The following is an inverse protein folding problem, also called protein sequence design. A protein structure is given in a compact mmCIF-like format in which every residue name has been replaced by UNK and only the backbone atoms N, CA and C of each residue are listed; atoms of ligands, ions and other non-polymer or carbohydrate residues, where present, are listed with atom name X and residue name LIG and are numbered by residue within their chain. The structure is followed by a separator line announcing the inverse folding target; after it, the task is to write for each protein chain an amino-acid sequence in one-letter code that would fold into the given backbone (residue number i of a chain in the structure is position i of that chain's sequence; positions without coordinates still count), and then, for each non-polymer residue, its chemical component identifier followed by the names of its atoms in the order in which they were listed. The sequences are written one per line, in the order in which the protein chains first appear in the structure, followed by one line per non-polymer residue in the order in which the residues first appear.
data_IF_676422050006
#
_entry.id   IF_676422050006
#
_cell.length_a   1.000
_cell.length_b   1.000
_cell.length_c   1.000
_cell.angle_alpha   90.00
_cell.angle_beta   90.00
_cell.angle_gamma   90.00
#
_symmetry.space_group_name_H-M   'P 1'
#
loop_
_entity.id
_entity.type
_entity.pdbx_description
1 polymer ?
#
# COMPACT_ATOMS: atom_id res chain seq x y z
N UNK A 1 2.73 21.21 53.12
CA UNK A 1 3.18 19.75 53.12
C UNK A 1 2.89 18.71 51.89
N UNK A 2 4.02 17.85 51.22
CA UNK A 2 3.53 17.08 50.08
C UNK A 2 2.94 15.60 50.60
N UNK A 3 2.11 15.09 50.09
CA UNK A 3 1.44 14.18 50.10
C UNK A 3 2.06 13.18 50.18
N UNK A 4 2.14 12.05 51.02
CA UNK A 4 3.18 10.50 51.52
C UNK A 4 3.23 9.74 50.00
N UNK A 5 1.57 9.94 49.24
CA UNK A 5 1.97 9.31 47.79
C UNK A 5 1.16 10.10 47.06
N UNK A 6 1.91 10.15 45.61
CA UNK A 6 1.78 10.78 44.20
C UNK A 6 -0.01 9.97 43.76
N UNK A 7 -0.95 10.88 43.88
CA UNK A 7 -2.04 11.28 43.54
C UNK A 7 -2.32 11.19 41.59
N UNK A 8 -1.83 10.47 40.79
CA UNK A 8 -1.96 10.87 39.57
C UNK A 8 -3.36 11.31 38.85
N UNK A 9 -4.16 10.98 39.14
CA UNK A 9 -5.48 11.54 39.04
C UNK A 9 -6.23 12.65 39.15
N UNK A 10 -5.33 13.47 40.21
CA UNK A 10 -5.32 14.93 40.45
C UNK A 10 -4.55 15.72 39.86
N UNK A 11 -2.89 14.79 39.85
CA UNK A 11 -1.68 15.81 39.65
C UNK A 11 -1.75 16.08 37.96
N UNK A 12 -1.93 14.99 37.39
CA UNK A 12 -2.09 15.03 36.08
C UNK A 12 -3.08 16.07 35.20
N UNK A 13 -4.32 16.34 35.57
CA UNK A 13 -5.16 17.01 35.24
C UNK A 13 -4.96 18.04 35.73
N UNK A 14 -3.93 18.53 36.74
CA UNK A 14 -3.94 20.06 37.36
C UNK A 14 -2.59 20.39 36.20
N UNK A 15 -1.21 19.47 36.18
CA UNK A 15 -0.37 20.16 35.66
C UNK A 15 -1.11 20.48 33.95
N UNK A 16 -1.89 19.44 33.28
CA UNK A 16 -2.18 19.73 32.16
C UNK A 16 -3.13 20.88 32.03
N UNK A 17 -4.29 21.38 32.63
CA UNK A 17 -4.81 22.89 32.41
C UNK A 17 -4.02 24.26 33.12
N UNK A 18 -2.39 23.60 33.69
CA UNK A 18 -1.33 24.32 33.84
C UNK A 18 -0.92 24.89 32.58
N UNK A 19 -0.08 23.78 31.92
CA UNK A 19 0.32 23.94 31.01
C UNK A 19 -0.25 24.66 29.84
N UNK A 20 -1.33 24.47 29.30
CA UNK A 20 -2.49 25.04 28.47
C UNK A 20 -2.56 26.35 29.18
N UNK A 21 -3.01 26.42 30.23
CA UNK A 21 -2.86 28.41 30.64
C UNK A 21 -2.18 29.37 30.18
N UNK A 22 -0.84 28.40 30.90
CA UNK A 22 0.26 29.59 30.48
C UNK A 22 0.80 29.31 28.94
N UNK A 23 0.06 28.67 28.23
CA UNK A 23 0.63 28.43 26.78
C UNK A 23 2.22 28.09 27.14
N UNK A 24 2.66 27.01 27.42
CA UNK A 24 4.36 26.44 28.00
C UNK A 24 4.52 26.04 26.66
N UNK A 25 3.86 25.23 25.72
CA UNK A 25 4.07 24.49 24.60
C UNK A 25 4.04 25.25 23.60
N UNK A 26 3.23 26.23 23.74
CA UNK A 26 3.13 27.34 22.70
C UNK A 26 4.25 27.62 21.28
N UNK A 27 4.36 27.68 20.11
CA UNK A 27 5.20 28.01 19.64
C UNK A 27 5.05 29.55 18.83
N UNK A 28 5.92 30.31 19.37
CA UNK A 28 5.84 31.71 19.34
C UNK A 28 6.45 32.22 17.74
N UNK A 29 6.29 32.90 16.82
CA UNK A 29 6.35 33.10 15.67
C UNK A 29 7.12 34.56 15.59
N UNK A 30 6.83 35.12 16.72
CA UNK A 30 7.96 36.33 17.34
C UNK A 30 8.89 36.24 17.99
N UNK A 31 9.12 35.29 18.43
CA UNK A 31 10.28 34.99 19.15
C UNK A 31 11.93 34.94 18.46
N UNK A 32 12.87 35.62 19.38
CA UNK A 32 14.19 35.12 18.78
C UNK A 32 14.91 34.46 18.92
N UNK A 33 14.52 33.24 19.97
CA UNK A 33 15.23 32.65 20.09
C UNK A 33 15.35 31.26 19.17
N UNK A 34 16.47 30.21 19.35
CA UNK A 34 16.95 29.38 18.05
C UNK A 34 15.58 28.80 18.19
N UNK A 35 15.01 28.44 16.78
CA UNK A 35 14.10 27.18 16.37
C UNK A 35 14.26 26.08 16.28
N UNK A 36 13.64 24.74 17.08
CA UNK A 36 14.01 23.67 16.34
C UNK A 36 12.23 23.00 16.06
N UNK A 37 12.54 22.37 15.25
CA UNK A 37 11.34 22.03 14.28
C UNK A 37 11.11 20.17 14.65
N UNK A 38 10.51 19.96 14.95
CA UNK A 38 10.03 18.55 15.19
C UNK A 38 8.71 17.96 14.06
N UNK A 39 9.08 17.08 12.81
CA UNK A 39 8.08 16.41 12.51
C UNK A 39 7.62 14.86 12.73
N UNK A 40 6.78 14.45 13.40
CA UNK A 40 6.68 13.14 13.53
C UNK A 40 4.96 13.25 12.36
N UNK A 41 5.39 11.55 11.61
CA UNK A 41 4.24 11.47 11.08
C UNK A 41 2.95 10.95 11.34
N UNK A 42 1.85 11.79 10.91
CA UNK A 42 0.74 11.49 11.84
C UNK A 42 -0.17 10.11 12.23
N UNK A 43 -0.43 9.79 13.30
CA UNK A 43 -1.01 8.89 13.60
C UNK A 43 -2.12 8.40 12.69
N UNK A 44 -2.21 7.30 12.40
CA UNK A 44 -3.77 7.11 11.29
C UNK A 44 -4.63 6.60 13.06
N UNK A 45 -6.04 7.38 12.16
CA UNK A 45 -7.16 7.51 12.73
C UNK A 45 -8.11 6.54 12.70
N UNK A 46 -7.60 4.70 13.38
CA UNK A 46 -8.43 3.82 12.70
C UNK A 46 -8.96 2.35 13.82
N UNK A 47 -8.87 3.27 15.04
CA UNK A 47 -8.85 2.21 15.72
C UNK A 47 -8.65 2.53 17.35
N UNK A 48 -8.34 1.49 18.11
CA UNK A 48 -8.09 1.93 19.52
C UNK A 48 -6.59 2.33 19.55
N UNK A 49 -5.84 3.57 20.29
CA UNK A 49 -4.81 3.83 20.12
C UNK A 49 -3.84 2.59 20.95
N UNK A 50 -2.46 2.08 21.06
CA UNK A 50 -2.03 1.11 21.98
C UNK A 50 -0.65 1.80 22.27
N UNK A 51 -0.16 0.50 23.45
CA UNK A 51 1.23 1.18 23.75
C UNK A 51 1.97 1.65 22.91
N UNK A 52 2.10 0.77 21.56
CA UNK A 52 3.38 1.18 20.45
C UNK A 52 3.48 2.56 19.69
N UNK A 53 2.18 2.95 19.96
CA UNK A 53 1.48 4.37 19.62
C UNK A 53 2.63 5.67 20.50
N UNK A 54 1.95 5.46 21.65
CA UNK A 54 2.36 6.32 22.78
C UNK A 54 4.53 5.97 23.15
N UNK A 55 4.83 4.91 22.83
CA UNK A 55 6.16 4.73 22.89
C UNK A 55 6.89 5.13 21.66
N UNK A 56 6.43 5.41 20.44
CA UNK A 56 7.04 5.97 18.98
C UNK A 56 7.27 7.49 19.47
N UNK A 57 5.71 7.83 19.88
CA UNK A 57 5.83 9.23 19.84
C UNK A 57 6.68 9.63 21.01
N UNK A 58 6.64 9.19 21.78
CA UNK A 58 7.72 9.93 23.39
C UNK A 58 9.28 9.82 22.81
N UNK A 59 9.82 9.25 22.34
CA UNK A 59 10.65 9.59 21.84
C UNK A 59 11.20 11.30 21.05
N UNK A 60 10.24 11.17 20.34
CA UNK A 60 10.16 12.46 19.90
C UNK A 60 9.67 13.23 21.19
N UNK A 61 9.10 13.05 21.87
CA UNK A 61 8.62 14.05 23.14
C UNK A 61 9.54 14.33 23.85
N UNK A 62 10.88 13.17 24.23
CA UNK A 62 11.95 13.34 24.84
C UNK A 62 13.13 14.50 24.38
N UNK A 63 13.52 14.60 23.44
CA UNK A 63 13.77 15.25 22.46
C UNK A 63 12.81 17.02 22.43
N UNK A 64 11.74 16.93 22.23
CA UNK A 64 10.75 18.22 22.40
C UNK A 64 11.11 18.73 23.83
N UNK A 65 10.94 18.42 24.62
CA UNK A 65 11.25 18.98 26.77
C UNK A 65 12.73 19.22 26.28
N UNK A 66 13.76 18.48 26.13
CA UNK A 66 15.08 18.67 26.24
C UNK A 66 15.54 20.37 25.52
N UNK A 67 15.25 20.18 24.49
CA UNK A 67 15.08 21.23 23.44
C UNK A 67 14.59 22.76 23.99
N UNK A 68 13.39 22.32 24.67
CA UNK A 68 12.63 23.52 25.45
C UNK A 68 13.61 23.60 26.31
N UNK A 69 14.03 23.54 27.37
CA UNK A 69 15.05 23.28 28.68
C UNK A 69 16.21 23.77 28.05
N UNK A 70 16.74 23.47 26.72
CA UNK A 70 18.26 24.03 26.14
C UNK A 70 17.44 26.07 25.44
N UNK A 71 16.51 26.09 25.92
CA UNK A 71 16.08 27.49 25.54
C UNK A 71 15.50 27.75 24.03
N UNK A 72 15.32 26.71 23.35
CA UNK A 72 14.77 27.00 21.96
C UNK A 72 13.40 26.81 21.82
N UNK A 73 12.72 27.76 20.89
CA UNK A 73 11.38 28.00 20.96
C UNK A 73 10.98 26.77 19.95
N UNK A 74 10.40 25.90 20.61
CA UNK A 74 10.52 24.32 19.76
C UNK A 74 8.97 24.04 19.09
N UNK A 75 8.82 24.42 17.80
CA UNK A 75 7.92 24.16 17.01
C UNK A 75 7.57 22.35 16.94
N UNK A 76 6.30 22.14 17.37
CA UNK A 76 5.87 20.66 17.57
C UNK A 76 4.35 20.65 17.59
N UNK A 77 3.90 20.56 16.01
CA UNK A 77 2.65 20.32 16.09
C UNK A 77 2.53 18.85 16.24
N UNK A 78 0.36 18.51 15.64
CA UNK A 78 0.43 17.42 16.24
C UNK A 78 -0.90 17.00 14.93
N UNK A 79 -0.59 16.16 14.37
CA UNK A 79 -1.59 15.87 13.21
C UNK A 79 -2.25 14.33 13.44
N UNK A 80 -3.32 14.40 12.61
CA UNK A 80 -4.17 12.96 12.21
C UNK A 80 -4.00 12.47 10.35
N UNK A 81 -3.96 11.39 10.48
CA UNK A 81 -4.62 10.74 9.27
C UNK A 81 -6.00 10.13 8.97
N UNK A 82 -6.33 10.78 8.58
CA UNK A 82 -7.38 10.57 8.41
C UNK A 82 -8.28 9.84 7.24
N UNK A 83 -7.03 9.36 6.64
CA UNK A 83 -7.26 8.80 5.32
C UNK A 83 -6.81 7.14 5.32
N UNK A 84 -7.16 6.95 3.67
CA UNK A 84 -6.88 5.10 3.33
C UNK A 84 -8.04 4.38 3.92
N UNK A 85 -7.87 3.03 3.39
CA UNK A 85 -8.55 2.16 3.27
C UNK A 85 -8.51 1.72 5.06
N UNK A 86 -7.74 1.66 5.67
CA UNK A 86 -8.07 1.28 7.19
C UNK A 86 -9.06 1.97 7.94
N UNK A 87 -9.68 3.01 7.83
CA UNK A 87 -11.06 3.56 7.76
C UNK A 87 -11.92 3.23 7.26
N UNK A 88 -12.07 3.09 6.26
CA UNK A 88 -13.01 2.90 5.33
C UNK A 88 -13.47 1.26 6.26
N UNK A 89 -12.09 0.35 6.53
CA UNK A 89 -12.39 -1.00 7.07
C UNK A 89 -13.05 -0.97 8.26
N UNK A 90 -12.67 0.08 9.22
CA UNK A 90 -13.55 0.13 10.46
C UNK A 90 -15.07 0.90 10.34
N UNK A 91 -15.55 1.59 9.52
CA UNK A 91 -16.51 1.68 9.40
C UNK A 91 -17.43 0.88 9.06
N UNK A 92 -17.09 0.57 7.62
CA UNK A 92 -17.64 -1.42 7.01
C UNK A 92 -18.17 -1.96 7.99
N UNK A 93 -16.74 -2.64 8.92
CA UNK A 93 -17.03 -3.43 9.89
C UNK A 93 -17.85 -2.78 11.61
N UNK A 94 -18.08 -1.51 11.62
CA UNK A 94 -18.76 -1.42 12.32
C UNK A 94 -20.37 -1.15 12.42
N UNK A 95 -20.55 -0.65 10.73
CA UNK A 95 -22.08 -0.70 10.39
C UNK A 95 -22.65 -1.68 10.03
N UNK A 96 -21.63 -2.75 9.73
CA UNK A 96 -21.76 -4.20 8.57
C UNK A 96 -22.43 -3.60 7.66
N UNK A 97 -21.53 -2.90 7.01
CA UNK A 97 -22.22 -2.20 5.24
C UNK A 97 -21.02 -2.60 4.54
N UNK A 98 -20.89 -3.11 3.58
CA UNK A 98 -19.82 -2.93 2.23
C UNK A 98 -19.68 -1.12 1.77
N UNK A 99 -18.69 -0.51 1.70
CA UNK A 99 -19.03 0.77 0.86
C UNK A 99 -20.13 0.77 -0.52
N UNK A 100 -19.30 -0.51 -1.21
CA UNK A 100 -20.45 -0.18 -2.55
C UNK A 100 -21.53 -0.25 -2.37
N UNK A 101 -22.01 -0.55 -1.26
CA UNK A 101 -24.05 -0.93 -0.90
C UNK A 101 -24.60 0.32 -0.54
N UNK A 102 -23.94 1.21 -0.45
CA UNK A 102 -24.13 2.96 -0.08
C UNK A 102 -23.87 3.54 -1.36
N UNK A 103 -24.42 5.36 -1.20
CA UNK A 103 -23.71 5.99 -1.75
C UNK A 103 -22.66 6.61 -1.18
N UNK A 104 -21.49 6.63 -2.29
CA UNK A 104 -20.14 8.00 -1.98
C UNK A 104 -20.55 8.90 -1.06
N UNK A 105 -21.65 9.74 -1.28
CA UNK A 105 -22.02 10.73 -0.01
C UNK A 105 -22.31 9.92 1.58
N UNK A 106 -22.80 9.09 1.36
CA UNK A 106 -23.36 8.65 2.48
C UNK A 106 -21.95 7.76 3.43
N UNK A 107 -21.32 7.28 2.29
CA UNK A 107 -20.30 6.60 2.86
C UNK A 107 -19.03 7.46 3.67
N UNK A 108 -18.50 7.98 2.58
CA UNK A 108 -18.13 9.05 3.15
C UNK A 108 -18.33 9.98 4.46
N UNK A 109 -19.80 10.43 4.33
CA UNK A 109 -20.20 11.42 5.88
C UNK A 109 -19.90 10.48 6.89
N UNK A 110 -19.83 9.05 6.80
CA UNK A 110 -19.66 7.93 8.04
C UNK A 110 -18.40 7.85 8.56
N UNK A 111 -17.35 7.75 6.79
CA UNK A 111 -16.09 8.13 7.64
C UNK A 111 -15.61 9.25 8.24
N UNK A 112 -16.13 10.20 7.80
CA UNK A 112 -15.54 11.51 8.45
C UNK A 112 -16.74 11.46 10.42
N UNK A 113 -17.30 11.19 10.03
CA UNK A 113 -18.19 11.37 11.61
C UNK A 113 -17.38 10.01 12.76
N UNK A 114 -16.92 8.79 11.94
CA UNK A 114 -16.09 8.11 12.81
C UNK A 114 -14.68 8.81 13.03
N UNK A 115 -13.92 9.68 12.03
CA UNK A 115 -12.53 9.99 12.35
C UNK A 115 -12.47 11.17 13.50
N UNK A 116 -13.72 12.09 13.17
CA UNK A 116 -13.89 12.72 14.46
C UNK A 116 -13.99 12.73 15.59
N UNK A 117 -14.89 11.59 15.92
CA UNK A 117 -14.72 10.76 17.41
C UNK A 117 -13.17 10.41 17.42
N UNK A 118 -13.00 9.64 16.55
CA UNK A 118 -11.33 9.22 17.30
C UNK A 118 -10.29 10.16 17.45
N UNK A 119 -10.33 11.25 16.75
CA UNK A 119 -9.34 11.93 16.78
C UNK A 119 -9.53 13.07 18.18
N UNK A 120 -10.63 13.22 18.56
CA UNK A 120 -10.87 13.26 20.00
C UNK A 120 -10.25 12.59 21.05
N UNK A 121 -10.40 11.04 20.38
CA UNK A 121 -9.67 10.00 21.85
C UNK A 121 -8.40 10.47 21.74
N UNK A 122 -7.77 10.10 20.83
CA UNK A 122 -6.50 10.15 20.39
C UNK A 122 -5.85 11.77 20.92
N UNK A 123 -6.40 12.77 20.48
CA UNK A 123 -5.78 13.80 21.68
C UNK A 123 -6.32 13.59 22.89
N UNK A 124 -7.25 13.50 23.56
CA UNK A 124 -7.09 13.44 24.99
C UNK A 124 -6.63 12.08 25.42
N UNK A 125 -5.71 11.10 24.26
CA UNK A 125 -4.80 10.24 25.04
C UNK A 125 -3.36 10.95 25.35
N UNK A 126 -3.15 11.76 24.34
CA UNK A 126 -2.34 12.18 24.15
C UNK A 126 -1.21 13.79 25.03
N UNK A 127 -2.81 14.05 25.17
CA UNK A 127 -3.04 14.90 26.66
C UNK A 127 -2.50 14.48 28.01
N UNK A 128 -3.35 13.01 28.05
CA UNK A 128 -3.42 12.30 29.27
C UNK A 128 -1.80 11.52 29.55
N UNK A 129 -1.42 11.52 28.30
CA UNK A 129 0.15 11.05 28.41
C UNK A 129 1.00 12.36 28.44
N UNK A 130 0.85 13.55 28.59
CA UNK A 130 1.30 14.64 28.91
C UNK A 130 2.56 15.31 27.65
N UNK A 131 2.02 14.70 26.16
CA UNK A 131 2.87 15.14 25.12
C UNK A 131 2.60 16.89 24.93
N UNK A 132 3.93 17.29 25.02
CA UNK A 132 4.10 19.16 24.92
C UNK A 132 4.31 19.14 23.30
N UNK A 133 3.03 18.82 22.36
CA UNK A 133 2.68 19.40 21.25
C UNK A 133 2.19 20.47 21.17
N UNK A 134 2.34 21.62 20.27
CA UNK A 134 1.26 22.76 20.46
C UNK A 134 0.08 22.50 19.90
N UNK A 135 -1.08 22.48 20.22
CA UNK A 135 -2.21 21.87 19.51
C UNK A 135 -2.77 22.92 18.91
N UNK A 136 -2.56 24.16 18.57
CA UNK A 136 -2.58 25.47 18.14
C UNK A 136 -2.45 25.35 16.81
N UNK A 137 -1.35 24.57 17.01
CA UNK A 137 -0.81 24.21 15.07
C UNK A 137 -1.14 22.33 15.30
N UNK A 138 -2.83 22.25 15.48
CA UNK A 138 -3.17 20.61 14.49
C UNK A 138 -3.76 20.71 13.73
N UNK A 139 -3.58 19.36 12.79
CA UNK A 139 -3.72 19.48 11.56
C UNK A 139 -4.78 17.61 11.12
N UNK A 140 -5.36 18.08 10.04
CA UNK A 140 -5.97 16.72 9.60
C UNK A 140 -5.28 16.58 8.58
N UNK A 141 -5.15 15.43 7.69
CA UNK A 141 -4.90 15.21 6.61
C UNK A 141 -5.93 15.24 5.19
N UNK A 142 -7.28 15.63 5.68
CA UNK A 142 -8.14 15.28 5.40
C UNK A 142 -9.10 16.67 5.00
N UNK A 143 -8.30 17.83 6.19
CA UNK A 143 -8.65 19.01 5.83
C UNK A 143 -8.78 19.85 4.85
N UNK A 144 -9.51 20.82 4.41
CA UNK A 144 -9.76 21.70 3.29
C UNK A 144 -7.97 22.52 3.05
N UNK A 145 -7.17 22.55 3.64
CA UNK A 145 -5.96 23.32 3.54
C UNK A 145 -4.93 22.12 3.12
N UNK A 146 -4.93 20.94 3.73
CA UNK A 146 -4.16 19.88 3.11
C UNK A 146 -4.63 19.11 2.24
N UNK A 147 -6.20 19.56 1.65
CA UNK A 147 -6.64 18.64 0.33
C UNK A 147 -6.21 19.70 -0.79
N UNK A 148 -6.04 21.51 -0.80
CA UNK A 148 -5.77 22.23 -1.73
C UNK A 148 -4.33 22.04 -1.39
N UNK A 149 -3.47 21.83 -0.76
CA UNK A 149 -2.04 21.83 -0.79
C UNK A 149 -1.56 20.61 -1.55
N UNK A 150 -2.30 19.76 -1.42
CA UNK A 150 -2.03 17.96 -1.92
C UNK A 150 -2.27 18.42 -3.18
N UNK A 151 -3.67 18.75 -3.76
CA UNK A 151 -3.68 19.25 -5.49
C UNK A 151 -2.70 20.02 -5.87
N UNK A 152 -2.66 21.30 -5.41
CA UNK A 152 -1.46 21.70 -6.07
C UNK A 152 -0.10 21.13 -6.19
N UNK A 153 -0.13 20.71 -5.24
CA UNK A 153 1.62 19.61 -5.36
C UNK A 153 1.26 18.79 -6.75
N UNK A 154 0.47 17.98 -6.89
CA UNK A 154 -0.32 17.01 -8.22
C UNK A 154 -0.11 18.09 -9.29
N UNK A 155 -0.76 18.71 -9.38
CA UNK A 155 -1.16 20.11 -10.32
C UNK A 155 0.39 20.77 -10.94
N UNK A 156 1.23 20.98 -9.93
CA UNK A 156 2.74 20.89 -10.27
C UNK A 156 3.84 19.67 -10.74
N UNK A 157 3.42 19.20 -10.09
CA UNK A 157 3.68 17.71 -10.40
C UNK A 157 3.55 17.33 -12.06
N UNK A 158 2.37 17.68 -12.06
CA UNK A 158 1.87 17.23 -13.36
C UNK A 158 2.48 17.87 -14.61
N UNK A 159 2.55 19.28 -14.23
CA UNK A 159 3.14 19.91 -15.14
C UNK A 159 4.90 20.18 -15.92
N UNK A 160 5.35 19.68 -14.94
CA UNK A 160 6.73 19.35 -14.78
C UNK A 160 6.59 17.81 -15.23
N UNK A 161 5.34 17.00 -15.85
CA UNK A 161 5.64 15.67 -16.42
C UNK A 161 6.47 14.56 -15.53
N UNK A 162 6.43 15.04 -14.18
CA UNK A 162 6.46 14.39 -12.75
C UNK A 162 5.64 13.13 -12.30
N UNK A 163 4.49 13.62 -12.86
CA UNK A 163 3.01 12.87 -12.82
C UNK A 163 2.88 12.45 -14.20
N UNK A 164 2.31 11.49 -14.73
CA UNK A 164 1.97 10.79 -15.82
C UNK A 164 1.37 9.51 -15.37
N UNK A 165 0.12 9.11 -16.32
CA UNK A 165 -0.60 8.10 -16.72
C UNK A 165 0.53 7.25 -17.21
N UNK A 166 0.70 5.70 -16.61
CA UNK A 166 1.15 4.47 -17.22
C UNK A 166 0.38 3.70 -17.12
N UNK A 167 0.46 2.75 -18.37
CA UNK A 167 0.00 1.51 -18.00
C UNK A 167 1.22 0.28 -17.52
N UNK A 168 0.53 0.38 -16.27
CA UNK A 168 1.26 -0.49 -15.28
C UNK A 168 0.39 -1.85 -14.36
N UNK A 169 0.99 -2.46 -13.76
CA UNK A 169 -0.17 -3.82 -12.98
C UNK A 169 -0.04 -2.44 -11.66
N UNK A 170 -1.45 -3.33 -10.95
CA UNK A 170 -1.96 -2.60 -9.97
C UNK A 170 -2.10 -3.56 -9.21
N UNK A 171 -2.24 -3.52 -7.79
CA UNK A 171 -2.81 -4.67 -6.88
C UNK A 171 -4.01 -4.28 -6.43
N UNK A 172 -4.78 -4.99 -6.99
CA UNK A 172 -6.47 -5.09 -6.52
C UNK A 172 -7.03 -5.83 -5.84
N UNK A 173 -7.62 -5.63 -4.91
CA UNK A 173 -8.53 -6.63 -3.70
C UNK A 173 -9.77 -6.74 -4.46
N UNK A 174 -10.43 -7.77 -4.97
CA UNK A 174 -11.50 -8.32 -5.43
C UNK A 174 -12.53 -8.29 -4.31
N UNK A 175 -12.11 -8.23 -2.82
CA UNK A 175 -13.04 -8.10 -1.86
C UNK A 175 -13.85 -6.72 -1.51
N UNK A 176 -12.52 -5.95 -1.04
CA UNK A 176 -12.65 -4.50 -1.34
C UNK A 176 -12.89 -3.51 -2.55
N UNK A 177 -13.04 -4.52 -4.24
CA UNK A 177 -13.40 -3.70 -4.98
C UNK A 177 -12.25 -2.84 -5.46
N UNK A 178 -11.44 -2.40 -4.76
CA UNK A 178 -10.17 -1.44 -4.89
C UNK A 178 -8.62 -1.97 -4.83
N UNK A 179 -8.33 -0.86 -5.54
CA UNK A 179 -6.53 -1.13 -5.66
C UNK A 179 -5.91 -0.86 -3.72
N UNK A 180 -5.64 -1.82 -3.89
CA UNK A 180 -4.50 -1.76 -2.51
C UNK A 180 -2.59 -1.55 -2.44
N UNK A 181 -2.42 -0.94 -1.37
CA UNK A 181 -0.82 -0.72 -1.17
C UNK A 181 -0.29 -2.37 -1.01
N UNK A 182 1.17 -2.48 -1.42
CA UNK A 182 1.84 -3.67 -1.26
C UNK A 182 1.86 -3.73 0.21
N UNK A 183 1.97 -2.81 1.12
CA UNK A 183 1.80 -2.99 2.60
C UNK A 183 0.27 -3.72 3.45
N UNK A 184 -0.79 -3.82 2.48
CA UNK A 184 -1.79 -4.56 2.84
C UNK A 184 -1.78 -6.07 2.69
N UNK A 185 -1.12 -6.60 1.56
CA UNK A 185 -0.32 -7.90 1.61
C UNK A 185 -0.47 -8.55 2.38
N UNK A 186 -1.15 -9.84 2.65
CA UNK A 186 -0.79 -10.81 3.60
C UNK A 186 -0.11 -12.42 2.90
N UNK A 187 0.70 -13.01 3.16
CA UNK A 187 1.43 -13.98 2.36
C UNK A 187 0.37 -15.23 3.15
N UNK A 188 0.58 -15.63 2.27
CA UNK A 188 -0.64 -17.12 2.66
C UNK A 188 -0.01 -18.49 1.93
N UNK A 189 0.19 -19.28 2.32
CA UNK A 189 0.86 -20.48 1.87
C UNK A 189 -0.72 -21.36 1.42
N UNK A 190 -1.10 -21.46 -0.16
CA UNK A 190 -1.89 -22.53 -0.35
C UNK A 190 -1.48 -23.61 -0.45
N UNK A 191 -2.25 -24.82 -0.72
CA UNK A 191 -1.61 -26.03 -1.83
C UNK A 191 -2.19 -25.76 -2.96
N UNK A 192 -0.88 -26.19 -4.03
CA UNK A 192 -0.98 -25.95 -5.54
C UNK A 192 -0.45 -27.04 -6.23
N UNK A 193 -0.88 -27.26 -7.70
CA UNK A 193 -0.93 -28.54 -8.63
C UNK A 193 0.09 -27.99 -9.77
N UNK A 194 1.33 -28.53 -10.33
CA UNK A 194 1.39 -28.37 -11.53
C UNK A 194 0.55 -29.05 -12.54
N UNK A 195 0.23 -27.89 -13.35
CA UNK A 195 -0.35 -28.48 -14.75
C UNK A 195 0.71 -28.42 -15.44
N UNK A 196 0.36 -29.52 -16.32
CA UNK A 196 1.63 -30.11 -17.37
C UNK A 196 0.62 -29.85 -18.73
N UNK A 197 1.19 -28.61 -19.69
CA UNK A 197 0.75 -28.58 -20.75
C UNK A 197 1.63 -28.67 -22.45
N UNK A 198 0.67 -28.96 -23.10
CA UNK A 198 1.49 -29.33 -24.21
C UNK A 198 1.66 -28.42 -25.38
N UNK A 199 2.45 -27.49 -25.73
CA UNK A 199 2.50 -26.76 -26.51
C UNK A 199 3.00 -26.94 -27.76
N UNK A 200 2.35 -26.94 -28.52
CA UNK A 200 2.71 -27.27 -30.32
C UNK A 200 3.39 -26.51 -31.04
N UNK A 201 4.82 -27.10 -31.76
CA UNK A 201 5.59 -26.30 -32.74
C UNK A 201 4.64 -25.88 -34.08
N UNK A 202 4.55 -24.48 -33.54
CA UNK A 202 4.14 -24.19 -35.34
C UNK A 202 4.84 -24.76 -36.64
N UNK A 203 3.59 -24.99 -37.36
CA UNK A 203 4.17 -26.04 -38.71
C UNK A 203 4.67 -27.34 -38.60
N UNK A 204 4.82 -27.69 -37.01
CA UNK A 204 5.29 -29.19 -36.50
C UNK A 204 3.99 -30.27 -36.04
N UNK A 205 2.82 -30.20 -36.43
CA UNK A 205 2.11 -30.62 -35.72
C UNK A 205 2.46 -31.90 -34.68
N UNK A 206 3.13 -33.11 -34.73
CA UNK A 206 3.82 -34.17 -33.92
C UNK A 206 4.80 -33.79 -32.87
N UNK A 207 5.05 -32.20 -32.95
CA UNK A 207 6.04 -31.95 -31.93
C UNK A 207 5.24 -31.11 -30.86
N UNK A 208 5.88 -31.14 -29.70
CA UNK A 208 5.18 -30.22 -28.87
C UNK A 208 6.62 -30.09 -27.81
N UNK A 209 6.50 -29.10 -27.02
CA UNK A 209 6.92 -28.90 -25.59
C UNK A 209 5.95 -28.91 -24.35
N UNK A 210 6.32 -29.73 -23.74
CA UNK A 210 5.61 -29.59 -22.38
C UNK A 210 5.75 -28.44 -21.37
N UNK A 211 5.30 -27.44 -20.81
CA UNK A 211 5.06 -26.63 -19.84
C UNK A 211 4.42 -27.08 -18.41
N UNK A 212 5.30 -26.69 -17.54
CA UNK A 212 4.37 -27.29 -16.02
C UNK A 212 3.83 -25.44 -15.90
N UNK A 213 2.66 -25.43 -15.13
CA UNK A 213 2.64 -24.28 -14.69
C UNK A 213 1.71 -24.32 -13.49
N UNK A 214 1.54 -23.48 -12.16
CA UNK A 214 0.62 -23.18 -11.36
C UNK A 214 -0.77 -23.09 -11.52
N UNK A 215 -0.56 -22.27 -12.67
CA UNK A 215 -1.73 -20.90 -13.27
C UNK A 215 -2.07 -21.39 -14.63
N UNK A 216 -2.69 -22.24 -15.02
CA UNK A 216 -3.03 -22.27 -16.17
C UNK A 216 -4.17 -21.17 -16.88
N UNK A 217 -5.03 -21.02 -15.99
CA UNK A 217 -5.78 -19.53 -16.41
C UNK A 217 -5.25 -18.92 -16.93
N UNK A 218 -3.68 -18.42 -16.94
CA UNK A 218 -2.88 -17.55 -17.47
C UNK A 218 -2.81 -17.74 -19.00
N UNK A 219 -3.06 -18.78 -19.68
CA UNK A 219 -2.67 -19.16 -21.18
C UNK A 219 -3.13 -18.12 -21.59
N UNK A 220 -4.59 -17.73 -21.74
CA UNK A 220 -5.30 -16.67 -22.47
C UNK A 220 -4.21 -14.68 -22.74
N UNK A 221 -3.04 -14.78 -22.07
CA UNK A 221 -2.50 -13.80 -21.80
C UNK A 221 -0.61 -14.02 -22.02
N UNK A 222 -0.90 -15.60 -22.25
CA UNK A 222 0.83 -15.63 -23.12
C UNK A 222 1.66 -14.97 -23.87
N UNK A 223 2.30 -14.09 -23.90
CA UNK A 223 3.26 -13.56 -24.60
C UNK A 223 4.71 -14.23 -25.55
N UNK A 224 4.94 -14.63 -24.73
CA UNK A 224 6.00 -15.68 -25.34
C UNK A 224 6.31 -16.69 -24.30
N UNK A 225 7.70 -17.75 -24.78
CA UNK A 225 8.21 -18.79 -24.00
C UNK A 225 9.68 -18.52 -23.78
N UNK A 226 9.90 -18.39 -22.52
CA UNK A 226 11.37 -18.37 -21.95
C UNK A 226 12.08 -19.79 -22.03
N UNK A 227 13.16 -19.50 -22.71
CA UNK A 227 14.18 -20.95 -21.63
C UNK A 227 15.41 -20.65 -21.29
N UNK A 228 16.50 -21.29 -20.59
CA UNK A 228 17.41 -20.66 -19.67
C UNK A 228 18.33 -20.79 -21.25
N UNK A 229 19.57 -19.91 -21.00
CA UNK A 229 20.32 -20.00 -22.19
C UNK A 229 21.55 -21.18 -22.45
N UNK A 230 21.65 -21.92 -21.29
CA UNK A 230 22.19 -22.96 -21.11
C UNK A 230 21.66 -24.35 -21.26
N UNK A 231 20.11 -24.02 -21.15
CA UNK A 231 19.53 -25.23 -21.38
C UNK A 231 19.83 -26.09 -22.77
N UNK A 232 20.85 -26.85 -22.73
CA UNK A 232 20.57 -27.53 -24.12
C UNK A 232 19.67 -28.21 -24.59
N UNK A 233 18.86 -28.95 -23.85
CA UNK A 233 17.51 -30.32 -24.32
C UNK A 233 16.77 -29.36 -25.03
N UNK A 234 15.83 -27.70 -24.88
CA UNK A 234 15.17 -27.15 -25.25
C UNK A 234 15.94 -26.22 -26.26
N UNK A 235 17.11 -25.94 -26.43
CA UNK A 235 17.78 -24.98 -27.27
C UNK A 235 17.13 -24.91 -28.83
N UNK A 236 17.15 -25.97 -29.18
CA UNK A 236 16.16 -26.31 -30.52
C UNK A 236 15.00 -25.83 -30.90
N UNK A 237 14.73 -24.88 -29.84
CA UNK A 237 13.18 -24.58 -29.57
C UNK A 237 13.06 -22.89 -30.02
N UNK A 238 14.46 -22.28 -29.94
CA UNK A 238 15.08 -21.22 -30.07
C UNK A 238 14.49 -20.53 -31.53
N UNK A 239 13.74 -18.96 -31.32
CA UNK A 239 13.53 -18.96 -32.80
C UNK A 239 12.30 -19.53 -32.93
N UNK A 240 11.53 -20.82 -32.92
CA UNK A 240 10.56 -21.18 -33.62
C UNK A 240 9.56 -20.05 -32.65
N UNK A 241 8.43 -20.35 -33.27
CA UNK A 241 6.74 -20.21 -32.72
C UNK A 241 6.26 -21.62 -31.88
N UNK A 242 5.16 -21.15 -31.19
CA UNK A 242 4.95 -22.32 -30.24
C UNK A 242 3.32 -21.92 -30.43
N UNK A 243 2.54 -23.18 -30.56
CA UNK A 243 1.18 -22.66 -30.58
C UNK A 243 0.52 -22.78 -29.34
N UNK A 244 -0.15 -21.64 -28.57
CA UNK A 244 -0.91 -21.97 -27.14
C UNK A 244 -2.23 -22.20 -27.48
N UNK A 245 -2.20 -23.41 -26.33
CA UNK A 245 -3.54 -24.48 -26.15
C UNK A 245 -4.19 -23.73 -26.08
N UNK A 246 -5.46 -24.49 -26.23
CA UNK A 246 -6.61 -23.76 -26.51
C UNK A 246 -7.13 -22.48 -27.11
N UNK A 247 -6.47 -21.68 -27.61
CA UNK A 247 -6.22 -20.30 -27.91
C UNK A 247 -5.27 -20.23 -29.67
N UNK A 248 -6.02 -19.79 -30.68
CA UNK A 248 -5.66 -19.92 -32.31
C UNK A 248 -4.52 -18.82 -32.38
N UNK A 249 -3.38 -18.78 -31.35
CA UNK A 249 -2.04 -17.73 -31.77
C UNK A 249 -1.14 -18.26 -31.15
N UNK A 250 -0.04 -18.12 -31.71
CA UNK A 250 1.91 -18.57 -31.52
C UNK A 250 2.31 -17.57 -30.87
N UNK A 251 3.46 -17.91 -30.22
CA UNK A 251 3.79 -17.11 -29.29
C UNK A 251 5.58 -17.08 -29.50
N UNK A 252 6.30 -16.45 -29.84
CA UNK A 252 8.00 -16.53 -29.64
C UNK A 252 8.63 -17.83 -29.00
N UNK A 253 9.72 -18.32 -28.95
CA UNK A 253 10.49 -18.79 -27.75
C UNK A 253 11.50 -18.14 -27.78
N UNK A 254 11.95 -17.23 -26.78
CA UNK A 254 13.07 -16.70 -26.33
C UNK A 254 14.14 -16.95 -25.01
N UNK A 255 15.11 -16.57 -24.66
CA UNK A 255 16.34 -16.72 -23.36
C UNK A 255 16.16 -15.84 -22.81
N UNK A 256 15.97 -16.30 -21.49
CA UNK A 256 16.39 -15.17 -20.46
C UNK A 256 16.96 -16.45 -19.17
N UNK A 257 18.00 -15.76 -18.26
CA UNK A 257 19.21 -16.37 -17.27
C UNK A 257 17.94 -16.36 -16.00
N UNK A 258 16.91 -15.47 -16.29
CA UNK A 258 15.93 -15.80 -14.78
C UNK A 258 14.91 -17.03 -15.12
N UNK A 259 15.21 -17.91 -16.43
CA UNK A 259 14.76 -18.85 -16.14
C UNK A 259 15.83 -20.11 -15.39
N UNK A 260 14.42 -20.81 -14.13
CA UNK A 260 15.16 -22.02 -13.85
C UNK A 260 14.56 -23.47 -14.34
N UNK A 261 16.08 -23.96 -14.30
CA UNK A 261 16.35 -25.27 -15.51
C UNK A 261 15.90 -26.44 -14.41
N UNK A 262 15.48 -26.42 -13.09
CA UNK A 262 15.01 -27.51 -12.41
C UNK A 262 13.42 -26.96 -12.14
N UNK A 263 13.30 -26.02 -12.24
CA UNK A 263 11.67 -25.70 -11.97
C UNK A 263 10.58 -26.38 -13.18
N UNK A 264 9.93 -27.44 -12.84
CA UNK A 264 8.96 -27.82 -13.87
C UNK A 264 9.48 -28.44 -14.71
N UNK A 265 9.40 -28.17 -15.99
CA UNK A 265 9.64 -28.49 -17.19
C UNK A 265 11.33 -28.16 -17.82
N UNK A 266 11.71 -26.65 -16.77
CA UNK A 266 13.09 -26.10 -17.56
C UNK A 266 12.49 -24.78 -18.58
N UNK A 267 11.05 -25.01 -18.90
CA UNK A 267 9.78 -24.01 -20.07
C UNK A 267 9.55 -23.31 -19.49
N UNK A 268 9.79 -22.27 -19.41
CA UNK A 268 8.46 -20.82 -18.34
C UNK A 268 7.49 -20.26 -19.64
N UNK A 269 6.23 -20.22 -20.02
CA UNK A 269 5.57 -18.95 -19.75
C UNK A 269 5.42 -17.81 -19.56
N UNK A 270 5.43 -17.19 -20.26
CA UNK A 270 5.13 -15.41 -20.09
C UNK A 270 3.95 -15.49 -20.57
N UNK A 271 3.51 -14.65 -18.95
CA UNK A 271 1.97 -13.91 -19.16
C UNK A 271 1.94 -12.61 -18.72
N UNK A 272 2.12 -11.86 -19.84
CA UNK A 272 2.18 -10.22 -19.52
C UNK A 272 2.50 -9.53 -18.06
N UNK A 273 1.41 -10.02 -16.96
CA UNK A 273 1.57 -9.74 -15.74
C UNK A 273 1.61 -10.59 -14.73
N UNK A 274 1.98 -11.80 -15.29
CA UNK A 274 1.32 -13.10 -14.00
C UNK A 274 2.11 -13.24 -12.70
N UNK A 275 3.39 -12.78 -12.64
CA UNK A 275 3.94 -12.60 -11.15
C UNK A 275 5.11 -11.22 -11.87
N UNK A 276 5.80 -11.03 -10.26
CA UNK A 276 7.00 -10.00 -10.62
C UNK A 276 8.27 -10.57 -11.80
N UNK A 277 8.29 -11.66 -12.10
CA UNK A 277 9.34 -11.99 -12.93
C UNK A 277 8.32 -11.83 -14.91
N UNK A 278 7.31 -11.76 -14.53
CA UNK A 278 6.60 -12.09 -15.90
C UNK A 278 6.77 -10.31 -15.81
N UNK A 279 6.83 -8.90 -14.87
CA UNK A 279 6.43 -8.16 -14.71
C UNK A 279 7.98 -7.55 -15.66
N UNK A 280 9.45 -8.13 -14.71
CA UNK A 280 10.51 -7.77 -15.57
C UNK A 280 10.87 -7.88 -16.71
N UNK A 281 10.30 -9.30 -17.52
CA UNK A 281 10.31 -9.54 -18.61
C UNK A 281 9.66 -9.15 -19.56
N UNK A 282 8.36 -8.09 -19.28
CA UNK A 282 7.88 -7.52 -20.08
C UNK A 282 8.45 -5.69 -19.92
N UNK A 283 8.96 -5.63 -18.91
CA UNK A 283 9.59 -4.14 -19.23
C UNK A 283 11.25 -4.26 -20.30
N UNK A 284 11.72 -5.43 -19.85
CA UNK A 284 13.00 -5.87 -20.48
C UNK A 284 12.71 -5.94 -22.20
N UNK A 285 11.97 -6.92 -22.70
CA UNK A 285 11.53 -7.43 -23.98
C UNK A 285 10.76 -6.46 -24.64
N UNK A 286 10.20 -5.71 -24.17
CA UNK A 286 8.66 -4.72 -24.13
C UNK A 286 7.81 -5.12 -25.08
N UNK A 287 7.28 -6.68 -24.19
CA UNK A 287 6.50 -6.91 -25.04
C UNK A 287 5.02 -6.58 -24.52
N UNK A 288 3.91 -6.84 -25.60
CA UNK A 288 2.46 -6.52 -25.35
C UNK A 288 1.74 -6.45 -24.69
N UNK A 289 1.04 -5.60 -23.95
CA UNK A 289 -0.26 -5.92 -23.18
C UNK A 289 -1.27 -6.53 -23.55
N UNK A 290 -1.60 -8.05 -23.44
CA UNK A 290 -2.86 -8.28 -23.34
C UNK A 290 -3.61 -7.73 -22.55
N UNK A 291 -4.52 -7.58 -22.69
CA UNK A 291 -5.52 -7.17 -21.63
C UNK A 291 -6.92 -8.24 -21.33
N UNK A 292 -6.91 -9.38 -20.53
CA UNK A 292 -8.27 -10.46 -20.03
C UNK A 292 -9.36 -9.18 -19.81
N UNK A 293 -10.46 -9.78 -20.22
CA UNK A 293 -11.85 -9.25 -19.72
C UNK A 293 -11.88 -8.76 -18.62
N UNK A 294 -13.14 -8.09 -18.13
CA UNK A 294 -13.35 -7.63 -16.90
C UNK A 294 -13.75 -8.87 -16.28
N UNK A 295 -14.73 -9.48 -16.82
CA UNK A 295 -15.54 -10.78 -16.83
C UNK A 295 -14.92 -12.05 -15.91
N UNK A 296 -13.22 -12.08 -16.27
CA UNK A 296 -12.35 -12.96 -15.43
C UNK A 296 -11.96 -12.60 -14.18
N UNK A 297 -12.02 -11.24 -14.19
CA UNK A 297 -11.26 -10.47 -12.63
C UNK A 297 -12.54 -10.88 -11.74
N UNK A 298 -13.62 -11.21 -11.85
CA UNK A 298 -14.80 -11.57 -11.55
C UNK A 298 -15.48 -13.05 -11.40
N UNK A 299 -14.26 -13.94 -11.54
CA UNK A 299 -14.64 -15.16 -11.85
C UNK A 299 -13.92 -15.87 -10.14
N UNK A 300 -15.10 -16.38 -9.64
CA UNK A 300 -14.40 -17.02 -8.45
C UNK A 300 -13.64 -17.77 -8.08
N UNK A 301 -13.36 -18.56 -9.17
CA UNK A 301 -12.22 -18.82 -9.06
C UNK A 301 -10.76 -18.36 -9.40
N UNK A 302 -10.34 -17.38 -9.24
CA UNK A 302 -9.38 -16.19 -9.18
C UNK A 302 -9.26 -15.57 -7.92
N UNK A 303 -9.73 -16.42 -6.83
CA UNK A 303 -9.92 -15.87 -5.58
C UNK A 303 -8.70 -15.94 -4.63
N UNK A 304 -8.14 -15.33 -4.97
CA UNK A 304 -6.90 -15.39 -4.11
C UNK A 304 -5.03 -15.13 -4.87
N UNK A 305 -4.67 -13.91 -4.33
CA UNK A 305 -3.58 -13.25 -5.19
C UNK A 305 -3.47 -13.34 -6.92
N UNK A 306 -4.86 -12.66 -6.88
CA UNK A 306 -4.97 -11.96 -8.62
C UNK A 306 -4.19 -10.64 -8.29
N UNK A 307 -3.48 -10.26 -8.90
CA UNK A 307 -2.83 -9.33 -9.99
C UNK A 307 -3.85 -8.85 -11.21
N UNK A 308 -4.92 -8.40 -10.60
CA UNK A 308 -6.06 -8.09 -11.57
C UNK A 308 -5.82 -6.36 -12.48
N UNK A 309 -6.03 -6.61 -13.20
CA UNK A 309 -5.38 -5.24 -14.06
C UNK A 309 -6.43 -4.22 -14.45
N UNK A 310 -6.52 -2.92 -14.76
CA UNK A 310 -7.45 -2.09 -15.00
C UNK A 310 -6.96 -1.96 -16.41
#
# INVERSE_FOLDING_TARGET
MLTKKYDFKESEPKWQAFWQSEGIYHFDTHSKKPVYSIDTPPPTVNGKIHIGHIFSYSQAEVMARYKRMKGFNVFYPFGFDDNGLPTERLVEKKHGIKAFETTREQFTKMCLDETSDLEKQFRQLFTSAGFSCDWGYEYSTISPKAQITSQKSFIDLYRKKKAYVSNAPALWCTECQTSIAQAELETVELPSTFNYLRFFIDGEDDQFVEIATTRPELLAACQCIFIHPDDTKNRHLLGKRIKVPLFNFTVPVLEDEKVDLEKGSGVVMCCTFGDLTDLEWYKKYKLSLLRQSRTMALCPLFVGNTLAFQ
#
